data_IF_932171013781
#
_entry.id   IF_932171013781
#
_cell.length_a   1.000
_cell.length_b   1.000
_cell.length_c   1.000
_cell.angle_alpha   90.00
_cell.angle_beta   90.00
_cell.angle_gamma   90.00
#
_symmetry.space_group_name_H-M   'P 1'
#
loop_
_entity.id
_entity.type
_entity.pdbx_description
1 polymer ?
#
# COMPACT_ATOMS: atom_id res chain seq x y z
N UNK A 1 -16.24 2.43 16.81
CA UNK A 1 -15.17 3.13 17.32
C UNK A 1 -15.68 4.79 16.90
N UNK A 2 -16.53 5.51 16.26
CA UNK A 2 -16.80 6.90 16.24
C UNK A 2 -17.19 7.91 17.87
N UNK A 3 -17.79 6.78 18.50
CA UNK A 3 -18.16 7.81 19.69
C UNK A 3 -17.35 7.62 20.84
N UNK A 4 -15.95 7.54 20.34
CA UNK A 4 -14.42 7.52 21.38
C UNK A 4 -13.84 8.79 20.34
N UNK A 5 -13.97 10.29 21.63
CA UNK A 5 -13.39 11.30 20.40
C UNK A 5 -11.75 11.62 21.04
N UNK A 6 -11.28 10.84 21.76
CA UNK A 6 -9.65 10.30 21.76
C UNK A 6 -9.09 9.53 20.48
N UNK A 7 -10.01 8.74 20.09
CA UNK A 7 -9.35 7.78 18.89
C UNK A 7 -9.44 8.34 17.60
N UNK A 8 -10.94 9.09 17.45
CA UNK A 8 -10.97 10.35 16.29
C UNK A 8 -9.65 11.33 16.17
N UNK A 9 -9.34 11.70 17.24
CA UNK A 9 -8.61 13.21 17.34
C UNK A 9 -7.02 12.59 17.16
N UNK A 10 -6.74 11.63 18.11
CA UNK A 10 -5.23 10.76 17.62
C UNK A 10 -5.11 10.41 16.25
N UNK A 11 -6.04 9.40 15.83
CA UNK A 11 -5.85 8.75 14.37
C UNK A 11 -6.28 10.00 13.11
N UNK A 12 -6.65 11.33 13.82
CA UNK A 12 -6.61 12.72 12.52
C UNK A 12 -5.08 12.97 12.39
N UNK A 13 -4.49 12.77 13.13
CA UNK A 13 -2.78 13.24 13.54
C UNK A 13 -2.08 11.95 12.97
N UNK A 14 -2.00 10.92 13.42
CA UNK A 14 -1.53 9.61 13.14
C UNK A 14 -1.16 9.22 11.63
N UNK A 15 -2.43 9.44 11.03
CA UNK A 15 -2.91 8.91 9.86
C UNK A 15 -1.79 9.52 8.57
N UNK A 16 -1.94 10.75 8.77
CA UNK A 16 -0.65 11.33 7.86
C UNK A 16 0.62 11.49 8.28
N UNK A 17 1.09 11.42 9.78
CA UNK A 17 2.30 11.39 9.86
C UNK A 17 3.04 9.91 9.59
N UNK A 18 2.00 8.70 9.23
CA UNK A 18 2.28 7.46 9.16
C UNK A 18 2.55 7.72 7.14
N UNK A 19 1.95 8.08 6.53
CA UNK A 19 2.08 8.03 4.95
C UNK A 19 3.15 8.95 5.31
N UNK A 20 3.49 10.68 5.95
CA UNK A 20 5.00 10.60 5.26
C UNK A 20 5.96 10.39 5.84
N UNK A 21 6.32 9.19 6.50
CA UNK A 21 7.07 8.18 7.05
C UNK A 21 6.87 7.18 6.15
N UNK A 22 5.75 6.91 5.76
CA UNK A 22 6.18 5.66 4.38
C UNK A 22 6.92 6.50 3.25
N UNK A 23 6.30 7.67 2.60
CA UNK A 23 6.81 8.24 1.73
C UNK A 23 8.69 8.47 1.94
N UNK A 24 8.83 8.96 3.71
CA UNK A 24 10.11 8.53 3.63
C UNK A 24 10.61 7.06 3.40
N UNK A 25 10.32 6.02 3.78
CA UNK A 25 10.82 4.81 3.89
C UNK A 25 10.79 4.51 2.49
N UNK A 26 9.93 4.78 1.77
CA UNK A 26 10.07 4.82 0.24
C UNK A 26 11.52 5.48 -0.19
N UNK A 27 11.76 6.49 -0.58
CA UNK A 27 12.71 7.37 -1.13
C UNK A 27 13.94 7.50 0.04
N UNK A 28 14.39 6.50 0.70
CA UNK A 28 15.14 6.43 1.31
C UNK A 28 15.92 4.68 1.36
N UNK A 29 15.01 3.83 0.83
CA UNK A 29 15.06 2.39 0.84
C UNK A 29 16.50 2.05 0.29
N UNK A 30 17.61 3.01 -0.59
CA UNK A 30 18.36 2.22 -1.19
C UNK A 30 19.62 3.05 0.20
N UNK A 31 19.38 3.75 0.95
CA UNK A 31 20.60 4.12 2.19
C UNK A 31 20.04 3.55 3.31
N UNK A 32 19.03 3.27 3.70
CA UNK A 32 18.63 2.40 4.93
C UNK A 32 17.57 1.21 4.92
N UNK A 33 17.77 0.31 5.91
CA UNK A 33 16.75 -0.29 6.19
C UNK A 33 14.78 0.06 5.55
N UNK A 34 14.54 -0.64 4.49
CA UNK A 34 13.39 0.33 3.58
C UNK A 34 12.83 -0.10 2.26
N UNK A 35 12.58 0.17 1.89
CA UNK A 35 11.86 0.30 0.37
C UNK A 35 10.21 0.13 0.30
N UNK A 36 10.30 0.07 -1.01
CA UNK A 36 8.61 -0.31 -1.36
C UNK A 36 7.66 -0.72 -0.72
N UNK A 37 8.36 -2.48 -0.43
CA UNK A 37 7.59 -2.98 0.26
C UNK A 37 7.03 -2.65 1.50
N UNK A 38 7.66 -2.26 2.41
CA UNK A 38 7.53 -1.53 3.70
C UNK A 38 6.99 -0.24 3.59
N UNK A 39 7.42 0.45 2.96
CA UNK A 39 6.31 1.76 2.43
C UNK A 39 4.72 1.35 1.94
N UNK A 40 4.40 0.37 1.47
CA UNK A 40 3.24 -0.32 1.04
C UNK A 40 2.27 -0.73 1.99
N UNK A 41 2.94 -0.92 3.06
CA UNK A 41 2.18 -1.69 4.19
C UNK A 41 1.90 -0.21 5.31
N UNK A 42 3.15 0.92 5.47
CA UNK A 42 2.65 1.61 6.01
C UNK A 42 1.33 2.50 5.26
N UNK A 43 1.11 2.33 4.16
CA UNK A 43 0.50 3.06 3.32
C UNK A 43 -0.91 2.30 3.70
N UNK A 44 -0.85 0.70 3.50
CA UNK A 44 -2.18 0.02 3.75
C UNK A 44 -2.93 0.23 5.37
N UNK A 45 -1.57 0.48 6.00
CA UNK A 45 -1.80 0.46 7.67
C UNK A 45 -2.89 2.28 8.27
N UNK A 46 -2.02 3.20 7.43
CA UNK A 46 -2.84 4.35 7.57
C UNK A 46 -4.33 4.39 6.91
N UNK A 47 -4.44 3.24 5.70
CA UNK A 47 -5.84 3.39 5.09
C UNK A 47 -6.77 2.47 6.05
N UNK A 48 -6.14 1.65 6.43
CA UNK A 48 -6.85 0.44 7.15
C UNK A 48 -7.65 1.14 8.63
N UNK A 49 -6.23 2.23 9.70
CA UNK A 49 -6.44 2.75 10.37
C UNK A 49 -7.81 3.66 9.91
N UNK A 50 -7.32 4.30 9.03
CA UNK A 50 -8.61 4.93 8.75
C UNK A 50 -10.32 4.62 8.70
N UNK A 51 -9.96 3.57 7.98
CA UNK A 51 -11.40 2.57 8.01
C UNK A 51 -12.35 2.22 9.12
N UNK A 52 -11.08 1.76 10.74
CA UNK A 52 -11.18 1.19 11.47
C UNK A 52 -11.67 2.71 12.28
N UNK A 53 -11.52 3.68 12.14
CA UNK A 53 -12.22 4.75 12.88
C UNK A 53 -13.12 5.43 12.05
N UNK A 54 -13.36 5.88 11.08
CA UNK A 54 -14.26 6.27 10.06
C UNK A 54 -15.05 5.01 8.92
N UNK A 55 -15.22 3.88 9.53
CA UNK A 55 -15.70 2.79 8.79
C UNK A 55 -15.48 2.72 7.37
N UNK A 56 -15.68 1.17 7.47
CA UNK A 56 -14.91 0.58 5.76
C UNK A 56 -15.93 1.73 4.08
N UNK A 57 -17.28 2.00 4.73
CA UNK A 57 -18.54 2.38 3.69
C UNK A 57 -17.60 4.21 3.57
N UNK A 58 -16.76 5.03 4.47
CA UNK A 58 -16.28 6.01 3.76
C UNK A 58 -15.06 6.03 3.40
N UNK A 59 -14.27 5.17 4.37
CA UNK A 59 -12.88 4.79 3.41
C UNK A 59 -12.96 4.46 1.91
N UNK A 60 -14.03 3.65 1.30
CA UNK A 60 -14.25 3.00 -0.18
C UNK A 60 -14.84 4.90 -0.45
N UNK A 61 -15.75 5.55 0.05
CA UNK A 61 -16.02 6.98 -0.41
C UNK A 61 -14.67 7.41 -1.14
N UNK A 62 -13.48 7.19 -0.60
CA UNK A 62 -12.26 8.10 -0.40
C UNK A 62 -11.07 7.20 -1.48
N UNK A 63 -11.29 5.71 -1.18
CA UNK A 63 -9.90 4.97 -2.32
C UNK A 63 -11.69 4.13 -2.73
N UNK A 64 -12.09 4.15 -4.23
CA UNK A 64 -13.17 3.31 -4.36
C UNK A 64 -12.58 1.83 -4.88
N UNK A 65 -13.51 0.81 -4.30
CA UNK A 65 -12.63 -0.54 -4.32
C UNK A 65 -11.85 -0.73 -5.93
N UNK A 66 -12.52 -0.74 -7.12
CA UNK A 66 -12.07 -0.31 -8.63
C UNK A 66 -10.44 0.42 -8.72
N UNK A 67 -10.31 1.32 -7.51
CA UNK A 67 -9.02 2.12 -7.88
C UNK A 67 -7.86 0.91 -6.77
N UNK A 68 -8.49 0.37 -6.32
CA UNK A 68 -7.40 -0.09 -5.47
C UNK A 68 -7.38 -1.86 -6.70
N UNK A 69 -8.27 -2.28 -7.19
CA UNK A 69 -7.43 -3.63 -8.03
C UNK A 69 -6.75 -3.12 -9.13
N UNK A 70 -7.31 -1.40 -9.17
CA UNK A 70 -6.63 -1.01 -10.93
C UNK A 70 -5.33 -0.73 -10.05
N UNK A 71 -4.55 -0.23 -9.16
CA UNK A 71 -3.56 0.25 -8.03
C UNK A 71 -2.56 -0.82 -8.28
N UNK A 72 -2.76 -2.45 -7.73
CA UNK A 72 -2.59 -3.91 -7.64
C UNK A 72 -2.23 -3.72 -8.91
N UNK A 73 -2.65 -3.70 -9.99
CA UNK A 73 -2.64 -4.24 -11.42
C UNK A 73 -1.37 -3.07 -12.06
N UNK A 74 -1.27 -2.10 -11.72
CA UNK A 74 -0.42 -1.01 -12.25
C UNK A 74 0.92 -0.83 -11.61
N UNK A 75 1.04 -1.65 -10.70
CA UNK A 75 1.99 -1.38 -9.06
C UNK A 75 3.02 -2.71 -10.03
N UNK A 76 2.59 -3.54 -10.40
CA UNK A 76 3.08 -4.89 -11.32
C UNK A 76 3.58 -4.65 -12.42
N UNK A 77 2.92 -3.76 -13.45
CA UNK A 77 3.01 -3.92 -14.78
C UNK A 77 3.95 -2.24 -14.78
N UNK A 78 4.12 -1.48 -13.75
CA UNK A 78 5.25 -0.71 -13.81
C UNK A 78 6.49 -1.27 -13.25
N UNK A 79 6.50 -2.75 -12.34
CA UNK A 79 7.75 -3.18 -12.41
C UNK A 79 8.40 -3.91 -13.52
N UNK A 80 7.33 -4.91 -14.32
CA UNK A 80 7.52 -5.25 -15.51
C UNK A 80 8.06 -4.37 -16.76
N UNK A 81 7.34 -3.62 -16.77
CA UNK A 81 7.43 -2.36 -17.78
C UNK A 81 9.07 -2.18 -17.85
N UNK A 82 9.76 -1.32 -16.14
CA UNK A 82 10.85 -0.71 -16.50
C UNK A 82 12.09 -2.15 -16.31
N UNK A 83 12.00 -3.18 -15.79
CA UNK A 83 12.63 -4.69 -16.27
C UNK A 83 12.49 -4.53 -17.79
N UNK A 84 11.58 -4.36 -18.45
CA UNK A 84 11.46 -4.88 -19.63
C UNK A 84 12.39 -3.43 -20.56
N UNK A 85 12.23 -2.44 -20.23
CA UNK A 85 12.71 -1.19 -20.93
C UNK A 85 14.40 -1.76 -20.71
N UNK A 86 15.03 -1.99 -19.90
CA UNK A 86 16.35 -2.68 -20.37
C UNK A 86 17.13 -3.52 -21.00
N UNK A 87 16.13 -4.11 -21.41
CA UNK A 87 16.20 -5.67 -22.67
C UNK A 87 15.79 -4.79 -23.76
N UNK A 88 14.82 -4.06 -23.96
CA UNK A 88 14.85 -3.16 -24.96
C UNK A 88 15.92 -2.43 -25.67
N UNK A 89 16.49 -1.71 -24.73
CA UNK A 89 17.46 -1.18 -25.05
C UNK A 89 19.19 -1.79 -25.05
N UNK A 90 19.03 -3.35 -25.44
CA UNK A 90 19.81 -3.97 -25.47
C UNK A 90 20.65 -4.54 -23.83
N UNK A 91 20.12 -4.12 -23.09
CA UNK A 91 20.72 -4.91 -21.62
C UNK A 91 19.70 -6.42 -21.01
N UNK A 92 20.02 -6.36 -19.90
CA UNK A 92 19.31 -7.77 -19.64
C UNK A 92 17.64 -7.19 -18.69
N UNK A 93 16.76 -8.18 -18.44
CA UNK A 93 16.11 -7.88 -17.72
C UNK A 93 16.44 -6.82 -16.16
N UNK A 94 15.84 -5.76 -15.79
CA UNK A 94 16.41 -5.40 -14.74
C UNK A 94 17.64 -4.77 -15.27
N UNK A 95 18.31 -4.68 -15.77
CA UNK A 95 19.19 -3.64 -15.90
C UNK A 95 19.54 -2.37 -16.45
N UNK A 96 19.40 -1.68 -15.13
CA UNK A 96 19.35 -0.09 -15.12
C UNK A 96 20.48 1.04 -16.25
N UNK A 97 21.53 0.43 -16.13
CA UNK A 97 22.44 1.03 -16.64
C UNK A 97 22.33 1.93 -18.30
N UNK A 98 21.24 1.00 -19.31
CA UNK A 98 20.86 1.47 -20.20
C UNK A 98 19.99 2.60 -20.12
N UNK A 99 19.41 2.72 -19.25
CA UNK A 99 18.32 4.23 -19.20
C UNK A 99 18.86 5.23 -19.08
N UNK A 100 20.15 5.63 -18.33
CA UNK A 100 20.49 6.82 -18.32
C UNK A 100 21.88 6.68 -18.55
N UNK A 101 22.51 8.19 -18.95
CA UNK A 101 24.13 7.92 -19.45
C UNK A 101 24.97 8.01 -17.90
N UNK A 102 25.10 8.20 -17.00
CA UNK A 102 25.11 8.15 -15.71
C UNK A 102 24.74 6.53 -15.10
N UNK A 103 25.93 6.17 -14.96
CA UNK A 103 25.37 4.38 -14.37
C UNK A 103 24.65 4.53 -12.90
N UNK A 104 25.60 5.39 -12.38
CA UNK A 104 25.17 5.43 -11.05
C UNK A 104 23.43 5.58 -11.13
N UNK A 105 23.40 7.27 -11.45
CA UNK A 105 22.00 7.53 -11.41
C UNK A 105 20.73 6.71 -12.38
N UNK A 106 21.30 5.82 -13.11
CA UNK A 106 20.62 4.88 -13.55
C UNK A 106 19.90 4.21 -13.04
N UNK A 107 20.85 3.32 -12.59
CA UNK A 107 20.89 2.37 -11.25
C UNK A 107 20.02 2.68 -10.22
N UNK A 108 19.89 3.87 -9.55
CA UNK A 108 19.08 4.79 -8.42
C UNK A 108 17.73 4.91 -9.03
N UNK A 109 17.43 5.42 -10.23
CA UNK A 109 16.18 5.66 -10.49
C UNK A 109 15.22 4.75 -10.74
N UNK A 110 16.72 3.53 -11.27
CA UNK A 110 15.75 2.04 -11.69
C UNK A 110 15.11 1.71 -10.35
N UNK A 111 15.67 1.40 -9.48
CA UNK A 111 15.54 0.58 -8.26
C UNK A 111 14.59 1.08 -7.38
N UNK A 112 14.09 3.06 -7.54
CA UNK A 112 13.07 3.69 -6.87
C UNK A 112 12.22 3.61 -7.32
N UNK A 113 11.88 3.58 -8.78
CA UNK A 113 11.57 3.20 -9.88
C UNK A 113 9.86 2.05 -9.58
N UNK A 114 10.95 0.85 -9.21
CA UNK A 114 10.57 -0.48 -9.08
C UNK A 114 10.22 -0.65 -8.00
N UNK A 115 10.37 -0.24 -6.55
CA UNK A 115 10.52 -0.18 -5.81
C UNK A 115 9.26 0.04 -5.46
N UNK A 116 8.94 1.61 -6.56
CA UNK A 116 7.37 2.36 -6.24
C UNK A 116 6.03 1.58 -6.89
N UNK A 117 6.33 1.08 -7.52
CA UNK A 117 5.66 -0.11 -8.62
C UNK A 117 5.15 -1.49 -7.25
N UNK A 118 6.12 -2.03 -6.73
CA UNK A 118 6.20 -2.78 -5.80
C UNK A 118 5.34 -2.09 -4.47
N UNK A 119 5.69 -1.18 -3.93
CA UNK A 119 5.07 -0.44 -2.95
C UNK A 119 3.50 -0.27 -2.98
N UNK A 120 3.17 0.31 -4.26
CA UNK A 120 1.76 0.44 -4.66
C UNK A 120 0.90 -0.69 -4.86
N UNK A 121 1.79 -1.82 -5.38
CA UNK A 121 0.89 -3.75 -5.18
C UNK A 121 1.01 -3.73 -3.97
N UNK A 122 2.12 -3.69 -2.89
CA UNK A 122 1.72 -4.04 -1.62
C UNK A 122 0.45 -3.44 -0.83
N UNK A 123 0.62 -1.88 -1.19
CA UNK A 123 -0.56 -1.39 -0.50
C UNK A 123 -1.72 -1.94 -1.05
N UNK A 124 -2.03 -1.74 -2.33
CA UNK A 124 -3.29 -2.37 -2.99
C UNK A 124 -4.15 -3.54 -2.20
N UNK A 125 -2.52 -4.76 -2.42
CA UNK A 125 -2.88 -5.90 -1.96
C UNK A 125 -3.00 -6.46 -0.64
N UNK A 126 -2.61 -5.29 0.29
CA UNK A 126 -3.09 -5.25 1.85
C UNK A 126 -4.37 -4.78 1.81
N UNK A 127 -4.70 -3.92 1.36
CA UNK A 127 -5.96 -3.05 1.34
C UNK A 127 -6.98 -4.64 1.18
N UNK A 128 -7.11 -4.83 -0.35
CA UNK A 128 -8.17 -5.60 -0.74
C UNK A 128 -8.07 -6.92 0.58
N UNK A 129 -6.88 -7.31 1.00
CA UNK A 129 -6.95 -8.66 1.84
C UNK A 129 -8.08 -7.94 3.29
N UNK A 130 -7.71 -6.96 3.63
CA UNK A 130 -8.31 -6.29 5.05
C UNK A 130 -10.06 -6.19 4.26
N UNK A 131 -10.18 -5.63 3.23
CA UNK A 131 -11.89 -5.64 2.58
C UNK A 131 -12.53 -6.93 2.63
N UNK A 132 -11.81 -7.54 2.05
CA UNK A 132 -12.40 -9.57 2.23
C UNK A 132 -12.68 -9.64 3.87
N UNK A 133 -11.86 -9.10 4.34
CA UNK A 133 -12.26 -9.54 5.94
C UNK A 133 -13.11 -8.90 6.54
N UNK A 134 -13.42 -7.64 6.37
CA UNK A 134 -14.32 -6.70 6.90
C UNK A 134 -15.73 -6.81 5.95
N UNK A 135 -15.66 -7.27 4.79
CA UNK A 135 -16.73 -7.60 4.15
C UNK A 135 -17.38 -8.77 4.27
N UNK A 136 -16.54 -9.54 4.71
CA UNK A 136 -17.27 -10.95 5.29
C UNK A 136 -17.75 -11.16 6.72
N UNK A 137 -17.10 -10.59 7.55
CA UNK A 137 -17.48 -9.89 8.54
C UNK A 137 -19.04 -9.72 8.26
N UNK A 138 -19.24 -8.55 8.07
CA UNK A 138 -20.39 -7.52 7.61
C UNK A 138 -21.69 -8.63 7.09
N UNK A 139 -20.76 -9.43 6.25
CA UNK A 139 -22.13 -10.60 5.50
C UNK A 139 -22.85 -11.39 6.64
N UNK A 140 -21.75 -12.16 7.81
CA UNK A 140 -22.11 -12.76 8.58
C UNK A 140 -22.84 -12.61 9.94
N UNK A 141 -22.67 -11.04 9.97
CA UNK A 141 -23.46 -10.44 10.83
C UNK A 141 -24.83 -10.07 9.95
N UNK A 142 -24.83 -9.73 8.95
CA UNK A 142 -26.37 -9.97 8.11
C UNK A 142 -27.11 -11.47 8.41
N UNK A 143 -26.51 -12.47 8.58
CA UNK A 143 -26.83 -13.31 8.26
C UNK A 143 -27.79 -14.04 9.67
N UNK A 144 -26.89 -13.46 10.71
CA UNK A 144 -27.09 -13.77 12.05
C UNK A 144 -25.96 -15.05 12.48
N UNK A 145 -25.03 -15.08 12.51
CA UNK A 145 -24.23 -15.62 12.15
C UNK A 145 -22.86 -15.18 13.63
N UNK A 146 -23.20 -15.12 15.06
CA UNK A 146 -22.61 -14.09 15.41
C UNK A 146 -21.30 -14.89 15.86
N UNK A 147 -19.76 -14.46 15.32
CA UNK A 147 -18.77 -15.12 16.02
C UNK A 147 -18.69 -14.89 18.04
N UNK A 148 -18.40 -16.11 18.79
CA UNK A 148 -17.97 -15.86 19.96
C UNK A 148 -16.84 -14.99 20.21
N UNK A 149 -17.52 -13.84 20.80
CA UNK A 149 -16.19 -13.10 21.00
C UNK A 149 -15.50 -13.14 21.74
N UNK A 150 -15.58 -14.31 22.69
CA UNK A 150 -14.87 -14.78 24.08
C UNK A 150 -14.79 -14.04 25.33
N UNK A 151 -16.27 -12.82 25.20
CA UNK A 151 -16.62 -11.89 26.45
C UNK A 151 -17.27 -12.44 27.74
N UNK A 152 -17.39 -13.89 27.32
CA UNK A 152 -18.35 -14.68 28.28
C UNK A 152 -17.74 -15.30 29.42
N UNK A 153 -16.50 -14.57 30.26
CA UNK A 153 -15.71 -15.36 30.81
C UNK A 153 -15.57 -14.28 32.07
#
# INVERSE_FOLDING_TARGET
MRDNAILVVIARFLIPLVMLFGLYVQFHGEYSPGGGFQAGVLFAAAWILFVLIYGLETGLRVIPAGVIYWLACVGVLLYCFVGLLGVILGGRFLDFYPLLDSPHTAQQAGIILVEFGVGVTVAAVVMLIFMQFARRRALCEKAGITFDDGTDA
#
